data_IF_814382212235
#
_entry.id   IF_814382212235
#
_cell.length_a   1.000
_cell.length_b   1.000
_cell.length_c   1.000
_cell.angle_alpha   90.00
_cell.angle_beta   90.00
_cell.angle_gamma   90.00
#
_symmetry.space_group_name_H-M   'P 1'
#
loop_
_entity.id
_entity.type
_entity.pdbx_description
1 polymer ?
#
# COMPACT_ATOMS: atom_id res chain seq x y z
N UNK A 1 4.37 -12.31 19.61
CA UNK A 1 3.78 -12.33 18.01
C UNK A 1 2.92 -10.66 18.38
N UNK A 2 3.39 -10.34 17.82
CA UNK A 2 3.09 -8.66 17.56
C UNK A 2 2.57 -8.20 15.95
N UNK A 3 3.23 -9.32 14.64
CA UNK A 3 3.24 -9.14 13.62
C UNK A 3 2.07 -9.16 12.65
N UNK A 4 0.89 -10.02 13.31
CA UNK A 4 -0.57 -9.96 12.74
C UNK A 4 -1.07 -8.41 12.82
N UNK A 5 -0.84 -7.65 13.85
CA UNK A 5 -1.72 -6.62 14.40
C UNK A 5 -0.70 -5.24 13.18
N UNK A 6 0.20 -4.97 12.84
CA UNK A 6 0.71 -4.28 11.96
C UNK A 6 -0.16 -4.06 10.26
N UNK A 7 -0.19 -5.77 9.58
CA UNK A 7 -0.27 -5.49 8.39
C UNK A 7 -2.28 -5.53 8.38
N UNK A 8 -2.82 -5.96 9.29
CA UNK A 8 -4.12 -5.94 10.04
C UNK A 8 -4.15 -4.08 9.36
N UNK A 9 -3.67 -3.72 10.30
CA UNK A 9 -3.58 -1.82 10.81
C UNK A 9 -3.13 -0.83 9.32
N UNK A 10 -2.35 -2.24 8.65
CA UNK A 10 -1.85 -1.24 7.35
C UNK A 10 -2.93 -1.64 6.23
N UNK A 11 -3.73 -2.71 6.05
CA UNK A 11 -4.83 -3.09 5.28
C UNK A 11 -6.11 -2.32 5.88
N UNK A 12 -6.49 -1.77 6.69
CA UNK A 12 -7.55 -1.08 7.58
C UNK A 12 -7.28 0.07 7.11
N UNK A 13 -5.80 1.28 7.06
CA UNK A 13 -5.68 2.61 6.65
C UNK A 13 -6.35 2.28 5.24
N UNK A 14 -5.75 1.17 4.40
CA UNK A 14 -5.82 1.17 3.48
C UNK A 14 -7.16 1.48 2.49
N UNK A 15 -7.76 0.46 2.85
CA UNK A 15 -9.26 0.21 3.14
C UNK A 15 -10.03 1.79 3.38
N UNK A 16 -9.37 2.04 4.26
CA UNK A 16 -10.33 3.68 5.12
C UNK A 16 -9.76 4.65 3.73
N UNK A 17 -8.57 4.55 3.36
CA UNK A 17 -8.24 5.75 2.31
C UNK A 17 -9.22 5.17 0.98
N UNK A 18 -9.28 4.12 0.32
CA UNK A 18 -9.96 4.03 -0.70
C UNK A 18 -11.45 3.77 -0.76
N UNK A 19 -12.20 3.71 0.39
CA UNK A 19 -13.11 4.46 0.66
C UNK A 19 -13.58 5.97 0.72
N UNK A 20 -12.78 6.49 1.63
CA UNK A 20 -12.20 7.83 1.41
C UNK A 20 -12.30 8.45 0.12
N UNK A 21 -11.22 7.88 -0.64
CA UNK A 21 -11.21 8.20 -1.81
C UNK A 21 -12.35 8.69 -3.10
N UNK A 22 -13.21 6.79 -2.81
CA UNK A 22 -14.26 6.41 -3.63
C UNK A 22 -15.48 7.18 -3.57
N UNK A 23 -15.66 7.75 -1.97
CA UNK A 23 -16.48 8.83 -1.17
C UNK A 23 -16.55 10.20 -1.99
N UNK A 24 -15.07 10.49 -1.65
CA UNK A 24 -14.86 11.95 -2.94
C UNK A 24 -14.77 11.93 -4.25
N UNK A 25 -14.93 10.57 -4.60
CA UNK A 25 -15.36 10.91 -5.90
C UNK A 25 -16.32 10.72 -6.35
N UNK A 26 -17.78 10.26 -5.70
CA UNK A 26 -19.02 10.28 -6.41
C UNK A 26 -19.57 11.61 -5.86
N UNK A 27 -18.92 11.95 -4.58
CA UNK A 27 -19.30 13.33 -4.17
C UNK A 27 -18.98 14.35 -5.66
N UNK A 28 -17.40 14.64 -6.07
CA UNK A 28 -17.23 14.82 -7.10
C UNK A 28 -18.10 14.77 -8.38
N UNK A 29 -18.57 13.74 -8.90
CA UNK A 29 -19.44 13.22 -9.19
C UNK A 29 -20.71 13.86 -9.29
N UNK A 30 -21.43 14.08 -8.41
CA UNK A 30 -22.52 14.10 -8.11
C UNK A 30 -22.60 16.25 -8.42
N UNK A 31 -21.15 16.84 -7.82
CA UNK A 31 -21.76 18.39 -8.22
C UNK A 31 -21.42 18.75 -9.84
N UNK A 32 -20.38 17.79 -9.91
CA UNK A 32 -19.97 17.75 -11.55
C UNK A 32 -21.49 17.63 -12.44
N UNK A 33 -22.80 16.86 -11.79
CA UNK A 33 -23.71 16.56 -12.68
C UNK A 33 -24.68 17.57 -12.24
N UNK A 34 -24.48 18.50 -11.23
CA UNK A 34 -25.19 19.39 -10.55
C UNK A 34 -24.85 20.89 -11.46
N UNK A 35 -23.36 21.20 -11.11
CA UNK A 35 -22.69 21.99 -12.51
C UNK A 35 -23.09 22.23 -14.36
N UNK A 36 -23.31 20.93 -14.15
CA UNK A 36 -23.45 20.59 -15.89
C UNK A 36 -25.06 20.47 -16.11
N UNK A 37 -26.56 20.59 -14.97
CA UNK A 37 -27.64 20.79 -14.93
C UNK A 37 -27.77 22.73 -14.85
N UNK A 38 -26.93 23.22 -13.71
CA UNK A 38 -26.55 24.57 -14.12
C UNK A 38 -25.94 25.68 -15.02
N UNK A 39 -25.11 24.92 -16.28
CA UNK A 39 -25.15 25.24 -17.39
C UNK A 39 -26.16 25.17 -18.10
N UNK A 40 -26.40 24.10 -18.08
CA UNK A 40 -27.98 23.30 -19.47
C UNK A 40 -28.76 24.63 -19.11
N UNK A 41 -29.31 25.20 -17.54
CA UNK A 41 -30.36 26.46 -17.24
C UNK A 41 -29.64 27.25 -17.63
N UNK A 42 -28.38 27.95 -17.73
CA UNK A 42 -27.60 29.40 -18.05
C UNK A 42 -27.84 29.22 -19.63
N UNK A 43 -27.67 28.28 -20.54
CA UNK A 43 -27.67 28.15 -21.45
C UNK A 43 -28.82 28.78 -22.14
N UNK A 44 -29.77 27.77 -21.44
CA UNK A 44 -31.40 28.10 -21.89
C UNK A 44 -31.57 29.62 -21.84
N UNK A 45 -30.80 30.27 -20.55
CA UNK A 45 -31.22 31.49 -20.18
C UNK A 45 -30.55 32.43 -21.06
N UNK A 46 -29.26 31.63 -21.71
CA UNK A 46 -28.31 33.09 -22.92
C UNK A 46 -29.26 32.92 -24.14
N UNK A 47 -30.05 31.97 -24.52
CA UNK A 47 -30.84 32.10 -25.28
C UNK A 47 -30.66 33.52 -26.49
N UNK A 48 -30.43 33.60 -27.21
CA UNK A 48 -30.29 35.38 -27.59
C UNK A 48 -29.13 36.32 -27.67
N UNK A 49 -28.21 35.56 -27.05
CA UNK A 49 -26.94 36.13 -27.01
C UNK A 49 -25.74 35.30 -27.25
N UNK A 50 -25.61 34.84 -28.31
CA UNK A 50 -24.85 34.05 -29.49
C UNK A 50 -23.45 33.79 -29.27
N UNK A 51 -23.07 35.20 -28.52
CA UNK A 51 -21.36 35.04 -27.46
C UNK A 51 -21.31 34.11 -26.40
N UNK A 52 -22.29 34.76 -25.61
CA UNK A 52 -22.36 33.84 -24.29
C UNK A 52 -22.86 32.41 -24.46
N UNK A 53 -23.89 32.30 -25.57
CA UNK A 53 -24.33 30.97 -25.82
C UNK A 53 -22.74 30.06 -26.35
N UNK A 54 -21.95 30.51 -27.03
CA UNK A 54 -20.75 30.04 -27.55
C UNK A 54 -19.45 29.96 -26.50
N UNK A 55 -19.80 30.77 -25.09
CA UNK A 55 -18.82 30.44 -24.51
C UNK A 55 -19.12 29.19 -23.43
N UNK A 56 -20.69 29.30 -23.17
CA UNK A 56 -21.44 28.03 -22.70
C UNK A 56 -21.06 26.89 -22.80
N UNK A 57 -21.14 26.91 -24.45
CA UNK A 57 -21.14 25.52 -25.26
C UNK A 57 -19.29 24.93 -24.83
N UNK A 58 -18.58 25.96 -25.41
CA UNK A 58 -16.65 25.54 -24.99
C UNK A 58 -17.00 25.16 -23.72
N UNK A 59 -17.51 25.82 -22.04
CA UNK A 59 -16.98 25.62 -21.02
C UNK A 59 -17.60 24.26 -20.76
N UNK A 60 -18.88 24.06 -21.49
CA UNK A 60 -19.02 22.15 -21.38
C UNK A 60 -18.86 21.36 -22.26
N UNK A 61 -17.76 21.64 -23.38
CA UNK A 61 -17.09 20.44 -23.67
C UNK A 61 -15.62 20.53 -23.00
N UNK A 62 -15.22 21.62 -22.48
CA UNK A 62 -14.23 21.51 -21.48
C UNK A 62 -14.25 20.67 -20.20
N UNK A 63 -15.85 20.45 -19.38
CA UNK A 63 -16.04 20.10 -18.37
C UNK A 63 -16.25 18.51 -18.55
N UNK A 64 -16.70 18.48 -19.70
CA UNK A 64 -16.75 16.73 -20.35
C UNK A 64 -15.71 16.42 -21.08
N UNK A 65 -14.66 16.85 -21.53
CA UNK A 65 -13.42 16.50 -21.49
C UNK A 65 -12.43 15.93 -20.33
N UNK A 66 -12.47 16.98 -19.16
CA UNK A 66 -11.95 16.74 -17.98
C UNK A 66 -12.38 16.06 -17.15
N UNK A 67 -13.70 15.61 -17.33
CA UNK A 67 -14.71 14.46 -16.25
C UNK A 67 -13.76 13.34 -16.85
N UNK A 68 -14.31 12.87 -18.52
CA UNK A 68 -13.64 12.29 -18.95
C UNK A 68 -11.93 11.48 -18.70
N UNK A 69 -10.74 12.86 -18.77
CA UNK A 69 -9.52 12.21 -18.51
C UNK A 69 -9.23 12.19 -16.86
N UNK A 70 -10.11 12.84 -15.91
CA UNK A 70 -10.14 12.75 -14.65
C UNK A 70 -10.52 10.97 -14.61
N UNK A 71 -11.21 10.32 -14.78
CA UNK A 71 -12.04 9.14 -14.52
C UNK A 71 -11.36 8.25 -15.04
N UNK A 72 -10.80 8.16 -16.47
CA UNK A 72 -9.43 7.51 -17.22
C UNK A 72 -8.14 7.58 -15.95
N UNK A 73 -7.74 8.63 -15.62
CA UNK A 73 -6.70 8.49 -14.72
C UNK A 73 -6.55 8.23 -13.51
N UNK A 74 -7.99 8.54 -12.55
CA UNK A 74 -7.95 7.84 -11.55
C UNK A 74 -8.32 6.66 -11.33
N UNK A 75 -9.56 5.82 -12.55
CA UNK A 75 -9.05 3.86 -12.60
C UNK A 75 -7.76 3.37 -12.83
N UNK A 76 -6.72 3.91 -14.12
CA UNK A 76 -5.60 4.07 -14.03
C UNK A 76 -4.49 3.72 -13.06
N UNK A 77 -4.65 4.90 -12.37
CA UNK A 77 -3.95 5.08 -11.02
C UNK A 77 -4.57 4.04 -9.73
N UNK A 78 -5.96 3.84 -9.68
CA UNK A 78 -6.39 2.66 -8.70
C UNK A 78 -5.90 1.54 -9.05
N UNK A 79 -6.12 0.85 -10.57
CA UNK A 79 -5.24 0.37 -11.01
C UNK A 79 -3.98 -0.28 -10.35
N UNK A 80 -2.82 0.54 -10.93
CA UNK A 80 -1.50 0.51 -10.73
C UNK A 80 -0.88 0.24 -9.04
N UNK A 81 -1.71 1.16 -8.19
CA UNK A 81 -1.74 0.76 -6.94
C UNK A 81 -2.39 -0.04 -6.56
N UNK A 82 -3.08 -0.80 -6.56
CA UNK A 82 -4.11 -2.09 -6.20
C UNK A 82 -2.70 -3.45 -6.83
N UNK A 83 -2.31 -2.98 -8.12
CA UNK A 83 -1.30 -3.84 -8.51
C UNK A 83 0.07 -3.75 -7.94
N UNK A 84 0.16 -2.53 -7.41
CA UNK A 84 1.59 -2.66 -6.73
C UNK A 84 1.11 -2.83 -5.10
N UNK A 85 0.48 -2.82 -4.61
CA UNK A 85 -0.11 -4.02 -3.10
C UNK A 85 -0.11 -5.16 -3.51
N UNK A 86 -0.57 -5.65 -4.61
CA UNK A 86 -0.61 -7.44 -4.42
C UNK A 86 0.43 -7.40 -4.74
N UNK A 87 1.36 -7.18 -5.58
CA UNK A 87 2.85 -7.75 -5.77
C UNK A 87 3.80 -7.46 -4.03
N UNK A 88 3.24 -6.47 -3.86
CA UNK A 88 4.13 -6.03 -2.41
C UNK A 88 3.82 -7.13 -1.60
N UNK A 89 2.50 -7.70 -1.26
CA UNK A 89 1.84 -8.75 -0.45
C UNK A 89 2.14 -10.00 -1.31
N UNK A 90 2.79 -10.20 -2.26
CA UNK A 90 3.18 -11.54 -2.77
C UNK A 90 4.80 -11.56 -2.67
N UNK A 91 5.18 -10.30 -1.74
CA UNK A 91 6.70 -10.41 -1.74
C UNK A 91 7.44 -10.68 -2.93
N UNK A 92 6.98 -9.98 -4.33
CA UNK A 92 8.17 -9.18 -5.21
C UNK A 92 8.95 -8.70 -4.45
N UNK A 93 10.49 -8.96 -5.57
CA UNK A 93 11.68 -8.16 -4.66
C UNK A 93 12.01 -6.92 -5.49
N UNK A 94 11.18 -6.33 -6.35
CA UNK A 94 11.33 -5.65 -7.14
C UNK A 94 10.02 -5.18 -8.17
N UNK A 95 9.14 -4.53 -7.44
CA UNK A 95 7.45 -4.58 -7.94
C UNK A 95 7.79 -3.60 -9.13
N UNK A 96 8.46 -3.39 -9.96
CA UNK A 96 8.15 -2.29 -10.88
C UNK A 96 9.10 -3.27 -11.81
N UNK A 97 9.85 -3.91 -11.81
CA UNK A 97 10.44 -5.29 -12.53
C UNK A 97 8.98 -6.40 -12.92
N UNK A 98 8.57 -6.61 -11.60
CA UNK A 98 7.28 -7.95 -11.56
C UNK A 98 6.30 -7.01 -12.50
N UNK A 99 5.61 -5.85 -12.20
CA UNK A 99 4.83 -5.21 -13.16
C UNK A 99 5.00 -4.98 -14.55
N UNK A 100 6.17 -5.23 -14.67
CA UNK A 100 6.67 -4.82 -16.35
C UNK A 100 6.92 -6.44 -17.01
N UNK A 101 6.72 -7.66 -16.06
CA UNK A 101 5.95 -9.00 -16.31
C UNK A 101 4.68 -9.01 -16.62
N UNK A 102 3.81 -8.08 -15.96
CA UNK A 102 2.27 -8.17 -15.69
C UNK A 102 2.09 -7.95 -17.11
N UNK A 103 0.83 -8.92 -17.68
CA UNK A 103 -0.01 -7.91 -18.59
C UNK A 103 -0.94 -7.03 -18.22
N UNK A 104 -0.74 -5.53 -17.99
CA UNK A 104 -2.17 -4.81 -17.66
C UNK A 104 -3.10 -5.10 -17.97
N UNK A 105 -3.39 -4.80 -18.90
CA UNK A 105 -4.11 -4.61 -20.18
C UNK A 105 -5.28 -5.59 -19.86
N UNK A 106 -5.22 -7.09 -19.73
CA UNK A 106 -6.06 -8.06 -19.73
C UNK A 106 -6.13 -8.15 -17.69
N UNK A 107 -5.40 -7.25 -16.89
CA UNK A 107 -5.83 -7.09 -15.49
C UNK A 107 -7.13 -5.81 -15.35
N UNK A 108 -7.82 -6.42 -14.76
CA UNK A 108 -9.27 -5.58 -14.32
C UNK A 108 -9.45 -5.17 -12.70
N UNK A 109 -9.89 -4.05 -12.53
CA UNK A 109 -10.03 -3.88 -11.29
C UNK A 109 -11.69 -3.99 -10.86
N UNK A 110 -12.65 -5.21 -10.38
CA UNK A 110 -13.42 -5.21 -10.00
C UNK A 110 -14.19 -5.53 -8.75
N UNK A 111 -14.58 -4.26 -7.58
CA UNK A 111 -15.24 -4.40 -6.63
C UNK A 111 -13.81 -4.17 -5.77
N UNK A 112 -12.56 -3.35 -5.98
CA UNK A 112 -11.58 -3.75 -5.30
C UNK A 112 -10.36 -4.67 -5.37
N UNK A 113 -10.82 -5.58 -6.24
CA UNK A 113 -10.10 -7.25 -6.92
C UNK A 113 -9.86 -6.71 -7.98
N UNK A 114 -8.30 -7.46 -8.11
CA UNK A 114 -7.57 -7.70 -9.65
C UNK A 114 -7.85 -8.35 -10.41
N UNK A 115 -8.57 -8.93 -11.33
CA UNK A 115 -9.33 -9.78 -11.45
C UNK A 115 -7.84 -10.17 -12.95
N UNK A 116 -7.86 -11.62 -13.29
CA UNK A 116 -6.97 -11.73 -14.06
C UNK A 116 -5.07 -11.36 -13.24
N UNK A 117 -5.19 -10.81 -12.31
CA UNK A 117 -4.01 -10.49 -11.74
C UNK A 117 -2.88 -12.33 -11.04
N UNK A 118 -4.25 -12.72 -10.01
CA UNK A 118 -3.58 -13.81 -9.80
C UNK A 118 -3.02 -15.40 -10.15
N UNK A 119 -3.20 -15.28 -11.22
CA UNK A 119 -3.49 -16.50 -12.45
C UNK A 119 -2.07 -15.95 -12.93
N UNK A 120 -1.39 -14.76 -13.50
CA UNK A 120 -0.97 -14.17 -13.87
C UNK A 120 0.60 -14.16 -12.77
N UNK A 121 0.14 -13.95 -12.00
CA UNK A 121 1.61 -13.86 -10.53
C UNK A 121 1.70 -15.16 -10.14
N UNK A 122 0.89 -16.40 -10.77
CA UNK A 122 0.93 -17.61 -10.29
C UNK A 122 2.22 -18.65 -10.95
N UNK A 123 1.80 -18.07 -12.62
CA UNK A 123 2.52 -17.85 -13.63
C UNK A 123 4.20 -17.99 -13.62
N UNK A 124 4.26 -16.36 -12.75
CA UNK A 124 5.30 -15.71 -12.72
C UNK A 124 6.27 -16.28 -11.58
N UNK A 125 5.73 -16.75 -10.53
CA UNK A 125 6.11 -17.20 -9.42
C UNK A 125 6.53 -18.81 -9.64
N UNK A 126 5.76 -19.55 -10.84
CA UNK A 126 6.30 -20.93 -11.59
C UNK A 126 7.34 -20.50 -11.81
N UNK A 127 7.59 -19.82 -13.31
CA UNK A 127 8.50 -19.26 -14.54
C UNK A 127 9.55 -18.85 -13.80
N UNK A 128 9.47 -17.81 -12.90
CA UNK A 128 10.29 -16.72 -12.37
C UNK A 128 10.72 -16.38 -10.84
N UNK A 129 10.36 -17.52 -9.95
CA UNK A 129 10.63 -17.54 -8.94
C UNK A 129 11.46 -16.87 -8.22
N UNK A 130 12.60 -16.16 -8.98
CA UNK A 130 13.88 -15.62 -8.17
C UNK A 130 13.39 -14.44 -8.27
N UNK A 131 12.25 -13.81 -8.76
CA UNK A 131 11.51 -12.54 -8.85
C UNK A 131 10.82 -12.02 -7.66
N UNK A 132 10.63 -13.20 -6.46
CA UNK A 132 9.93 -12.98 -5.34
C UNK A 132 10.77 -13.31 -4.55
N UNK A 133 10.77 -13.04 -2.95
CA UNK A 133 11.16 -13.50 -2.03
C UNK A 133 10.92 -14.70 -1.34
N UNK A 134 11.53 -15.42 -1.69
CA UNK A 134 11.06 -16.73 -0.74
C UNK A 134 11.15 -16.84 0.48
N UNK A 135 9.58 -17.02 1.27
CA UNK A 135 9.69 -16.91 2.60
C UNK A 135 10.76 -17.66 3.42
N UNK A 136 11.86 -16.77 3.67
CA UNK A 136 12.75 -17.22 4.90
C UNK A 136 12.23 -18.24 5.96
N UNK A 137 12.39 -19.24 6.06
CA UNK A 137 11.80 -19.94 7.62
C UNK A 137 12.63 -19.25 8.66
N UNK A 138 11.65 -19.01 9.42
CA UNK A 138 11.99 -17.93 10.78
C UNK A 138 12.73 -19.01 11.62
N UNK A 139 14.09 -19.04 11.22
CA UNK A 139 15.01 -19.94 11.89
C UNK A 139 16.22 -19.20 12.24
N UNK A 140 16.07 -17.72 13.17
CA UNK A 140 17.07 -17.04 13.72
C UNK A 140 15.99 -16.84 15.16
N UNK A 141 16.41 -18.18 15.86
CA UNK A 141 16.41 -17.81 17.48
C UNK A 141 17.83 -17.43 17.81
N UNK A 142 18.38 -15.93 17.70
CA UNK A 142 19.85 -16.02 18.64
C UNK A 142 19.33 -16.48 19.87
N UNK A 143 20.56 -17.11 20.05
CA UNK A 143 20.42 -17.65 21.23
C UNK A 143 20.92 -16.80 22.22
N UNK A 144 20.57 -15.83 22.81
CA UNK A 144 21.13 -14.77 24.01
C UNK A 144 21.19 -15.55 25.14
N UNK A 145 22.16 -16.31 25.25
CA UNK A 145 23.25 -16.76 26.37
C UNK A 145 23.31 -15.72 27.40
N UNK A 146 22.30 -15.53 28.67
CA UNK A 146 22.60 -14.67 29.80
C UNK A 146 23.80 -15.28 30.68
N UNK A 147 24.95 -14.77 30.34
CA UNK A 147 25.95 -14.76 31.29
C UNK A 147 27.29 -14.51 30.85
N UNK A 148 27.26 -12.79 31.23
CA UNK A 148 28.74 -12.61 31.56
C UNK A 148 30.34 -12.53 30.47
N UNK A 149 30.90 -11.48 29.83
CA UNK A 149 31.60 -11.42 29.35
C UNK A 149 33.03 -12.22 28.73
N UNK A 150 32.71 -11.60 27.43
CA UNK A 150 34.06 -12.18 26.83
C UNK A 150 35.47 -12.14 27.63
N UNK A 151 36.03 -13.25 27.33
CA UNK A 151 37.76 -13.41 27.87
C UNK A 151 38.19 -14.26 26.53
N UNK A 152 39.05 -13.10 26.38
CA UNK A 152 40.53 -13.86 25.51
C UNK A 152 41.54 -15.12 25.93
N UNK A 153 41.94 -15.60 25.22
CA UNK A 153 42.58 -16.99 25.18
C UNK A 153 43.43 -16.52 26.17
N UNK A 154 43.95 -17.39 27.38
CA UNK A 154 45.36 -17.95 28.03
C UNK A 154 44.96 -19.12 29.39
N UNK A 155 45.28 -20.15 28.76
CA UNK A 155 46.28 -21.02 30.04
C UNK A 155 45.83 -20.98 31.42
N UNK A 156 45.53 -22.33 31.79
CA UNK A 156 46.37 -22.91 32.97
C UNK A 156 46.20 -22.19 34.59
N UNK A 157 45.47 -23.19 35.44
CA UNK A 157 46.06 -23.47 37.06
C UNK A 157 45.44 -22.58 37.44
N UNK A 158 44.84 -22.97 38.59
CA UNK A 158 44.84 -22.81 40.50
C UNK A 158 44.62 -21.65 41.02
N UNK A 159 44.23 -21.92 42.09
CA UNK A 159 44.03 -20.96 43.13
C UNK A 159 42.85 -20.29 43.78
N UNK A 160 42.82 -20.78 44.96
CA UNK A 160 41.80 -20.37 45.91
C UNK A 160 41.32 -19.09 46.24
N UNK A 161 40.39 -18.98 47.34
CA UNK A 161 39.92 -18.14 48.57
C UNK A 161 39.69 -16.48 48.50
N UNK A 162 39.23 -15.92 49.30
CA UNK A 162 37.89 -15.74 49.71
C UNK A 162 36.64 -15.61 50.01
N UNK A 163 35.71 -15.21 50.45
CA UNK A 163 34.66 -14.88 50.55
C UNK A 163 34.63 -14.41 52.27
N UNK A 164 34.79 -12.55 52.38
CA UNK A 164 33.95 -12.15 53.53
C UNK A 164 33.90 -10.40 53.29
N UNK A 165 32.83 -10.05 53.74
CA UNK A 165 32.15 -9.14 54.05
C UNK A 165 30.83 -9.25 54.98
N UNK A 166 30.64 -9.96 56.02
CA UNK A 166 30.56 -9.05 57.07
C UNK A 166 28.98 -8.04 56.96
N UNK A 167 27.72 -8.85 57.52
CA UNK A 167 26.60 -7.98 58.20
C UNK A 167 26.56 -8.79 59.38
N UNK A 168 27.09 -8.23 60.63
CA UNK A 168 26.68 -7.83 61.96
C UNK A 168 25.31 -8.11 62.38
N UNK A 169 24.66 -9.02 63.30
CA UNK A 169 23.82 -9.53 63.99
C UNK A 169 24.14 -9.52 65.38
N UNK A 170 24.02 -8.25 66.40
CA UNK A 170 24.22 -8.30 67.58
C UNK A 170 23.29 -9.31 68.43
N UNK A 171 24.08 -9.69 69.44
CA UNK A 171 23.83 -10.24 70.59
C UNK A 171 24.65 -10.69 71.48
N UNK A 172 24.34 -9.58 72.63
CA UNK A 172 23.98 -10.00 73.87
C UNK A 172 24.46 -8.87 74.36
#
# INVERSE_FOLDING_TARGET
>A
MPENKFYLASEEKLDERYDKLKSQKEQADEQLIAHQKELDALKESAKGNEELTQQLAESQATIDTLKSESESKLLAQEKDFSIKLALKEANALDTDIVLGQLDKDTIKVVDGKLQGFDEQLKGLQESKAFLFKQAEPTEHNPTVTVGGNAKPAASGTGGSVPSDLNAHRITK
#
